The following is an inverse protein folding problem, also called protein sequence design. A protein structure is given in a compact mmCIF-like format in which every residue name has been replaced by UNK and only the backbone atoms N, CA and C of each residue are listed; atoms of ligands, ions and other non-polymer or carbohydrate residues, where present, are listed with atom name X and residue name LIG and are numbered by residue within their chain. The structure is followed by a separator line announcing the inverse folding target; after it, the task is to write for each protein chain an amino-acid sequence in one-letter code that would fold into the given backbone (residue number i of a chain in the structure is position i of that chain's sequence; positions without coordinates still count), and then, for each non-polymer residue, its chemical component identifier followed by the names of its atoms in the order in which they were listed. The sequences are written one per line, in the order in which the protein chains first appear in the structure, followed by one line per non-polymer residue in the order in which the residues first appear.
data_IF_730680944118
#
_entry.id   IF_730680944118
#
_cell.length_a   1.000
_cell.length_b   1.000
_cell.length_c   1.000
_cell.angle_alpha   90.00
_cell.angle_beta   90.00
_cell.angle_gamma   90.00
#
_symmetry.space_group_name_H-M   'P 1'
#
loop_
_entity.id
_entity.type
_entity.pdbx_description
1 polymer ?
#
# COMPACT_ATOMS: atom_id res chain seq x y z
N UNK A 1 -6.14 -11.15 20.42
CA UNK A 1 -5.27 -10.95 20.92
C UNK A 1 -4.63 -12.25 21.00
N UNK A 2 -3.32 -12.34 20.44
CA UNK A 2 -2.22 -13.53 20.65
C UNK A 2 -1.90 -14.29 21.76
N UNK A 3 -2.13 -15.00 21.66
CA UNK A 3 -1.26 -16.03 23.18
C UNK A 3 -0.45 -16.52 23.22
N UNK A 4 0.60 -15.72 23.41
CA UNK A 4 2.44 -16.41 23.62
C UNK A 4 2.17 -17.46 24.44
N UNK A 5 2.66 -18.57 24.65
CA UNK A 5 2.88 -19.99 25.09
C UNK A 5 2.66 -19.45 26.65
N UNK A 6 2.73 -21.17 27.74
CA UNK A 6 1.59 -20.92 29.14
C UNK A 6 2.33 -20.15 30.36
N UNK A 7 3.77 -20.06 29.92
CA UNK A 7 4.61 -19.76 31.19
C UNK A 7 5.01 -18.22 31.24
N UNK A 8 4.45 -17.08 30.19
CA UNK A 8 5.20 -15.79 30.03
C UNK A 8 3.63 -15.03 30.30
N UNK A 9 3.17 -14.39 30.95
CA UNK A 9 2.13 -13.53 31.18
C UNK A 9 2.67 -11.88 30.82
N UNK A 10 3.35 -11.76 29.90
CA UNK A 10 3.38 -10.61 28.95
C UNK A 10 1.92 -10.42 28.25
N UNK A 11 0.92 -9.80 29.25
CA UNK A 11 0.12 -9.25 28.37
C UNK A 11 0.27 -7.86 27.86
N UNK A 12 1.26 -7.61 26.98
CA UNK A 12 0.80 -6.49 25.68
C UNK A 12 0.54 -6.93 24.64
N UNK A 13 -0.36 -5.71 24.12
CA UNK A 13 -0.05 -5.67 22.54
C UNK A 13 0.98 -5.04 22.25
N UNK A 14 1.96 -6.37 21.66
CA UNK A 14 2.97 -5.55 20.71
C UNK A 14 2.85 -4.66 19.88
N UNK A 15 3.13 -3.30 20.43
CA UNK A 15 2.53 -2.34 19.32
C UNK A 15 2.99 -2.30 18.13
N UNK A 16 4.81 -2.78 17.85
CA UNK A 16 6.04 -3.20 16.87
C UNK A 16 5.29 -3.93 15.46
N UNK A 17 3.69 -4.71 15.98
CA UNK A 17 3.13 -5.93 15.35
C UNK A 17 1.73 -5.44 15.33
N UNK A 18 1.10 -4.45 15.52
CA UNK A 18 0.06 -3.81 15.60
C UNK A 18 -0.09 -3.19 13.74
N UNK A 19 -1.03 -3.51 13.13
CA UNK A 19 -1.49 -3.21 11.88
C UNK A 19 -2.11 -2.03 11.77
N UNK A 20 -1.91 -0.54 11.86
CA UNK A 20 -2.16 0.65 12.08
C UNK A 20 -3.43 0.83 11.44
N UNK A 21 -3.40 0.51 10.28
CA UNK A 21 -4.69 0.70 8.92
C UNK A 21 -4.69 -0.48 8.42
N UNK A 22 -5.87 -1.06 9.03
CA UNK A 22 -6.75 -2.11 7.74
C UNK A 22 -7.08 -1.46 6.37
N UNK A 23 -7.61 -2.34 5.06
CA UNK A 23 -7.84 -1.64 4.74
C UNK A 23 -9.25 -0.93 4.47
N UNK A 24 -10.37 -1.30 5.34
CA UNK A 24 -11.66 -1.27 5.66
C UNK A 24 -11.39 0.54 6.67
N UNK A 25 -10.33 0.42 7.55
CA UNK A 25 -10.00 1.57 8.70
C UNK A 25 -9.73 2.83 7.62
N UNK A 26 -8.89 2.44 6.46
CA UNK A 26 -8.44 3.41 5.61
C UNK A 26 -9.78 3.58 4.57
N UNK A 27 -10.85 2.97 3.92
CA UNK A 27 -11.54 3.26 3.49
C UNK A 27 -12.76 4.05 4.18
N UNK A 28 -12.91 4.13 5.52
CA UNK A 28 -14.05 4.62 6.34
C UNK A 28 -13.11 6.34 6.20
N UNK A 29 -11.94 6.74 6.94
CA UNK A 29 -11.19 8.00 6.80
C UNK A 29 -11.79 8.55 5.67
N UNK A 30 -11.48 8.13 4.38
CA UNK A 30 -11.39 9.02 3.20
C UNK A 30 -13.41 9.26 2.90
N UNK A 31 -13.92 8.26 3.06
CA UNK A 31 -15.66 8.97 3.36
C UNK A 31 -15.72 9.73 3.79
N UNK A 32 -14.73 9.51 5.57
CA UNK A 32 -15.03 11.00 6.36
C UNK A 32 -14.93 11.88 5.46
N UNK A 33 -14.12 12.17 4.96
CA UNK A 33 -13.11 13.35 4.01
C UNK A 33 -13.89 14.09 3.34
N UNK A 34 -14.29 13.06 2.18
CA UNK A 34 -15.69 13.21 1.29
C UNK A 34 -16.96 13.60 1.64
N UNK A 35 -17.49 12.87 2.91
CA UNK A 35 -18.18 13.57 3.90
C UNK A 35 -18.15 14.97 3.77
N UNK A 36 -17.36 15.32 4.86
CA UNK A 36 -16.76 16.81 5.14
C UNK A 36 -16.78 17.54 3.90
N UNK A 37 -16.06 17.44 3.05
CA UNK A 37 -16.28 18.08 1.75
C UNK A 37 -17.29 18.69 1.14
N UNK A 38 -18.21 17.28 0.84
CA UNK A 38 -19.76 17.34 0.97
C UNK A 38 -20.42 18.74 1.56
N UNK A 39 -20.35 18.48 2.82
CA UNK A 39 -21.24 19.16 4.20
C UNK A 39 -20.82 20.76 3.79
N UNK A 40 -19.21 21.01 3.78
CA UNK A 40 -19.28 21.74 4.11
C UNK A 40 -19.01 23.00 2.25
N UNK A 41 -18.70 21.84 0.94
CA UNK A 41 -19.42 22.51 -0.19
C UNK A 41 -20.96 22.51 -0.36
N UNK A 42 -21.60 22.17 0.17
CA UNK A 42 -23.28 22.25 -0.27
C UNK A 42 -23.40 22.94 0.42
N UNK A 43 -23.41 23.76 1.30
CA UNK A 43 -24.05 25.41 1.34
C UNK A 43 -23.58 26.47 1.27
N UNK A 44 -23.16 26.22 -0.61
CA UNK A 44 -22.69 26.86 -1.46
C UNK A 44 -23.57 26.70 -3.10
N UNK A 45 -24.35 25.58 -2.54
CA UNK A 45 -25.10 25.17 -4.03
C UNK A 45 -26.28 25.68 -4.22
N UNK A 46 -26.81 26.23 -5.61
CA UNK A 46 -27.82 27.28 -5.29
C UNK A 46 -28.73 25.92 -6.24
N UNK A 47 -30.23 25.70 -5.77
CA UNK A 47 -30.91 24.88 -5.56
C UNK A 47 -31.92 24.69 -6.92
N UNK A 48 -31.29 25.16 -8.39
CA UNK A 48 -31.47 24.75 -9.37
C UNK A 48 -30.39 24.42 -10.18
N UNK A 49 -30.39 23.07 -10.92
CA UNK A 49 -29.47 22.81 -11.59
C UNK A 49 -30.37 22.29 -12.87
N UNK A 50 -30.11 22.86 -13.89
CA UNK A 50 -30.62 23.16 -15.31
C UNK A 50 -29.73 21.93 -16.20
N UNK A 51 -30.83 20.60 -16.62
CA UNK A 51 -30.53 19.49 -17.28
C UNK A 51 -29.20 19.96 -18.42
N UNK A 52 -27.69 20.27 -18.22
CA UNK A 52 -26.76 20.22 -19.36
C UNK A 52 -26.27 19.39 -18.91
N UNK A 53 -25.14 18.11 -19.83
CA UNK A 53 -24.29 17.31 -19.62
C UNK A 53 -23.03 17.84 -19.02
N UNK A 54 -23.14 18.99 -18.93
CA UNK A 54 -21.81 19.91 -18.43
C UNK A 54 -21.69 20.36 -17.15
N UNK A 55 -23.48 20.24 -16.01
CA UNK A 55 -23.77 20.34 -14.88
C UNK A 55 -23.17 19.42 -13.56
N UNK A 56 -22.70 18.42 -13.73
CA UNK A 56 -22.21 17.32 -13.14
C UNK A 56 -20.79 17.80 -12.92
N UNK A 57 -19.82 18.43 -14.01
CA UNK A 57 -18.92 18.80 -13.66
C UNK A 57 -18.31 20.05 -13.13
N UNK A 58 -19.28 20.37 -12.94
CA UNK A 58 -19.44 22.57 -12.45
C UNK A 58 -20.30 21.78 -10.79
N UNK A 59 -20.48 21.28 -10.56
CA UNK A 59 -21.76 20.73 -8.94
C UNK A 59 -20.94 20.04 -8.70
N UNK A 60 -19.60 19.04 -9.25
CA UNK A 60 -18.65 18.10 -8.21
C UNK A 60 -17.16 18.35 -8.74
N UNK A 61 -16.56 20.04 -8.41
CA UNK A 61 -15.64 20.59 -9.43
C UNK A 61 -14.42 20.66 -8.22
N UNK A 62 -14.52 19.97 -6.65
CA UNK A 62 -13.93 20.30 -5.87
C UNK A 62 -13.26 19.06 -6.01
N UNK A 63 -14.14 17.29 -6.09
CA UNK A 63 -13.94 16.29 -5.95
C UNK A 63 -13.10 16.06 -7.39
N UNK A 64 -13.40 16.66 -8.52
CA UNK A 64 -12.43 16.85 -9.66
C UNK A 64 -11.12 17.21 -9.06
N UNK A 65 -11.14 18.50 -8.78
CA UNK A 65 -9.52 18.65 -8.46
C UNK A 65 -9.31 18.13 -7.08
N UNK A 66 -9.07 17.58 -6.25
CA UNK A 66 -8.97 16.85 -5.23
C UNK A 66 -8.28 15.30 -6.21
N UNK A 67 -9.47 14.44 -6.65
CA UNK A 67 -8.77 13.74 -7.79
C UNK A 67 -7.42 13.60 -8.89
N UNK A 68 -7.62 14.99 -9.69
CA UNK A 68 -6.14 15.56 -10.34
C UNK A 68 -5.03 15.78 -9.27
N UNK A 69 -5.32 16.76 -8.48
CA UNK A 69 -3.79 16.67 -7.77
C UNK A 69 -3.40 15.33 -6.85
N UNK A 70 -3.96 14.11 -6.64
CA UNK A 70 -3.54 13.10 -6.42
C UNK A 70 -2.93 12.31 -6.98
N UNK A 71 -3.56 12.28 -8.41
CA UNK A 71 -3.18 11.74 -9.23
C UNK A 71 -1.62 12.45 -9.81
N UNK A 72 -1.61 13.54 -9.83
CA UNK A 72 -0.61 14.48 -10.35
C UNK A 72 0.91 13.70 -9.26
N UNK A 73 0.44 13.81 -8.00
CA UNK A 73 1.24 13.56 -6.80
C UNK A 73 1.64 11.90 -7.29
N UNK A 74 0.70 10.84 -7.11
CA UNK A 74 1.11 9.55 -7.50
C UNK A 74 1.53 9.76 -8.52
N UNK A 75 1.96 10.25 -9.61
CA UNK A 75 2.66 9.91 -11.14
C UNK A 75 3.70 10.50 -10.81
N UNK A 76 4.29 11.45 -10.50
CA UNK A 76 5.45 12.50 -9.81
C UNK A 76 6.41 11.23 -9.00
N UNK A 77 5.21 10.61 -7.65
CA UNK A 77 6.00 10.53 -6.73
C UNK A 77 6.34 8.59 -7.58
N UNK A 78 5.20 7.89 -7.83
CA UNK A 78 6.31 6.69 -9.02
C UNK A 78 7.05 6.73 -9.98
N UNK A 79 7.24 8.02 -10.61
CA UNK A 79 8.10 7.77 -11.56
C UNK A 79 9.65 8.99 -11.19
N UNK A 80 9.81 9.93 -10.38
CA UNK A 80 10.56 10.83 -9.94
C UNK A 80 11.63 10.18 -9.00
N UNK A 81 10.98 9.09 -7.83
CA UNK A 81 11.47 8.59 -6.52
C UNK A 81 12.34 7.59 -6.97
N UNK A 82 13.77 7.45 -6.70
CA UNK A 82 14.53 6.57 -6.67
C UNK A 82 14.72 5.73 -5.72
N UNK A 83 14.73 4.06 -6.47
CA UNK A 83 14.64 3.08 -5.21
C UNK A 83 16.15 2.48 -4.62
N UNK A 84 16.48 2.86 -3.86
CA UNK A 84 17.48 2.40 -3.39
C UNK A 84 17.27 0.38 -2.92
N UNK A 85 18.66 -0.01 -3.06
CA UNK A 85 18.98 -1.47 -2.30
C UNK A 85 18.68 -1.21 -0.87
N UNK A 86 17.52 -2.27 -0.80
CA UNK A 86 17.03 -2.92 0.77
C UNK A 86 17.08 -4.12 1.14
N UNK A 87 17.33 -4.34 2.60
CA UNK A 87 17.55 -5.80 2.81
C UNK A 87 16.67 -6.24 4.07
N UNK A 88 16.09 -7.69 3.97
CA UNK A 88 15.19 -8.25 5.14
C UNK A 88 16.05 -9.11 5.88
N UNK A 89 15.17 -9.39 6.85
CA UNK A 89 15.88 -10.82 7.86
C UNK A 89 14.90 -11.61 7.71
N UNK A 90 14.60 -12.84 8.08
CA UNK A 90 14.30 -14.03 7.64
C UNK A 90 14.45 -14.83 8.97
N UNK A 91 13.78 -14.86 10.17
CA UNK A 91 14.00 -16.17 11.23
C UNK A 91 13.65 -17.42 10.64
N UNK A 92 14.98 -18.25 9.94
CA UNK A 92 14.75 -20.09 10.18
C UNK A 92 15.05 -20.80 11.43
N UNK A 93 14.39 -21.93 10.84
CA UNK A 93 15.12 -22.57 12.10
C UNK A 93 16.78 -22.79 12.53
N UNK A 94 17.32 -21.97 11.75
CA UNK A 94 18.52 -22.34 11.25
C UNK A 94 19.53 -21.18 12.18
N UNK A 95 18.85 -19.92 12.76
CA UNK A 95 19.30 -18.83 12.88
C UNK A 95 18.41 -17.49 11.81
N UNK A 96 18.95 -16.30 12.01
CA UNK A 96 18.32 -14.86 11.35
C UNK A 96 19.16 -15.02 9.84
N UNK A 97 19.04 -14.87 8.90
CA UNK A 97 18.97 -15.02 7.31
C UNK A 97 18.96 -14.01 6.77
N UNK A 98 19.68 -12.96 6.62
CA UNK A 98 19.65 -12.09 5.70
C UNK A 98 19.49 -11.89 4.53
N UNK A 99 18.85 -11.49 3.59
CA UNK A 99 18.56 -11.15 2.03
C UNK A 99 18.56 -9.82 1.56
N UNK A 100 19.35 -9.32 0.70
CA UNK A 100 19.73 -8.63 -0.09
C UNK A 100 19.14 -8.48 -1.30
N UNK A 101 17.67 -7.24 -1.72
CA UNK A 101 16.83 -7.18 -2.75
C UNK A 101 17.98 -5.79 -3.31
N UNK A 102 18.34 -6.20 -4.34
CA UNK A 102 19.21 -4.71 -5.42
C UNK A 102 18.13 -4.22 -6.55
N UNK A 103 17.84 -2.97 -6.40
CA UNK A 103 17.01 -2.31 -6.78
C UNK A 103 17.87 -1.47 -7.91
N UNK A 104 18.20 -0.03 -7.16
CA UNK A 104 18.51 0.95 -7.99
C UNK A 104 18.56 0.99 -9.56
N UNK A 105 17.46 1.56 -9.13
CA UNK A 105 16.29 2.09 -10.53
C UNK A 105 15.09 3.19 -9.82
N UNK A 106 14.87 3.81 -11.12
CA UNK A 106 13.68 4.40 -11.27
C UNK A 106 12.63 4.17 -11.52
N UNK A 107 11.13 4.73 -11.62
CA UNK A 107 9.79 4.17 -12.42
C UNK A 107 9.63 2.76 -12.39
N UNK A 108 10.64 1.94 -11.90
CA UNK A 108 10.21 0.69 -12.18
C UNK A 108 8.97 0.15 -11.17
N UNK A 109 7.95 -0.46 -12.36
CA UNK A 109 6.54 -1.14 -11.59
C UNK A 109 6.71 -2.52 -11.04
N UNK A 110 7.85 -3.16 -11.14
CA UNK A 110 8.04 -4.73 -10.66
C UNK A 110 7.89 -4.99 -9.46
N UNK A 111 7.82 -6.36 -9.01
CA UNK A 111 7.84 -6.78 -7.82
C UNK A 111 8.89 -6.42 -7.14
N UNK A 112 8.64 -5.76 -5.61
CA UNK A 112 9.43 -5.19 -4.70
C UNK A 112 10.81 -4.17 -4.89
N UNK A 113 10.70 -3.83 -6.19
CA UNK A 113 11.34 -2.41 -6.38
C UNK A 113 10.64 -1.38 -6.84
N UNK A 114 9.19 -1.15 -6.12
CA UNK A 114 8.30 0.16 -6.74
C UNK A 114 8.23 0.90 -5.95
N UNK A 115 8.41 2.24 -6.19
CA UNK A 115 8.79 3.11 -5.43
C UNK A 115 7.64 3.34 -4.36
N UNK A 116 6.42 3.04 -4.78
CA UNK A 116 5.26 2.98 -3.55
C UNK A 116 5.66 2.35 -1.97
N UNK A 117 5.99 0.93 -3.10
CA UNK A 117 6.87 0.01 -1.91
C UNK A 117 7.61 0.15 -1.31
N UNK A 118 8.19 1.42 -2.07
CA UNK A 118 9.56 2.15 -0.94
C UNK A 118 9.45 2.97 0.01
N UNK A 119 8.12 4.18 -0.56
CA UNK A 119 7.93 4.91 0.29
C UNK A 119 7.01 4.35 2.23
N UNK A 120 6.61 3.50 1.65
CA UNK A 120 5.65 2.48 2.65
C UNK A 120 6.42 2.01 3.79
N UNK A 121 8.01 1.60 2.99
CA UNK A 121 8.66 0.95 3.86
C UNK A 121 9.74 2.22 4.69
N UNK A 122 9.69 3.17 4.32
CA UNK A 122 10.63 4.39 5.11
C UNK A 122 9.59 4.87 6.02
N UNK A 123 8.36 4.68 5.81
CA UNK A 123 7.01 5.60 6.48
C UNK A 123 6.62 4.75 7.64
N UNK A 124 6.66 3.27 7.05
CA UNK A 124 6.36 2.46 8.62
C UNK A 124 7.47 1.57 9.28
N UNK A 125 8.21 0.94 8.06
CA UNK A 125 9.47 0.32 8.47
C UNK A 125 9.04 -1.06 7.96
N UNK A 126 10.18 -1.85 8.06
CA UNK A 126 10.25 -3.39 7.32
C UNK A 126 9.31 -4.02 8.55
N UNK A 127 9.30 -3.86 9.42
CA UNK A 127 8.19 -4.60 10.72
C UNK A 127 6.59 -5.24 10.43
N UNK A 128 6.31 -3.46 9.91
CA UNK A 128 4.88 -3.57 9.79
C UNK A 128 4.37 -3.96 8.94
N UNK A 129 5.38 -4.61 7.27
CA UNK A 129 5.23 -5.77 6.26
C UNK A 129 4.40 -7.02 6.72
N UNK A 130 3.68 -7.28 5.69
CA UNK A 130 3.20 -8.62 5.59
C UNK A 130 4.47 -9.93 5.52
N UNK A 131 4.56 -10.47 6.48
CA UNK A 131 6.05 -11.63 6.82
C UNK A 131 5.74 -12.72 5.51
N UNK A 132 4.52 -12.96 5.15
CA UNK A 132 4.06 -13.92 3.71
C UNK A 132 4.32 -13.24 2.63
N UNK A 133 5.08 -14.07 1.76
CA UNK A 133 6.06 -13.55 0.58
C UNK A 133 4.99 -14.03 -0.81
N UNK A 134 4.22 -13.08 -0.71
CA UNK A 134 3.23 -13.10 -1.72
C UNK A 134 3.76 -13.27 -3.08
N UNK A 135 4.91 -12.73 -3.11
CA UNK A 135 5.53 -12.89 -4.59
C UNK A 135 6.11 -14.38 -5.25
N UNK A 136 6.37 -15.04 -3.85
CA UNK A 136 7.13 -16.29 -3.77
C UNK A 136 5.96 -17.17 -4.87
N UNK A 137 4.66 -16.52 -5.26
CA UNK A 137 3.18 -17.42 -6.30
C UNK A 137 3.78 -16.94 -7.86
N UNK A 138 4.61 -16.07 -7.99
CA UNK A 138 5.01 -15.63 -9.44
C UNK A 138 5.49 -16.88 -10.13
N UNK A 139 5.86 -16.76 -11.06
CA UNK A 139 6.30 -17.81 -11.87
C UNK A 139 7.60 -17.53 -12.32
N UNK A 140 8.41 -16.61 -11.87
CA UNK A 140 9.74 -16.00 -11.91
C UNK A 140 10.41 -16.60 -10.41
N UNK A 141 9.08 -17.58 -9.71
CA UNK A 141 9.51 -17.52 -7.87
C UNK A 141 9.31 -19.32 -7.98
N UNK A 142 8.65 -19.38 -9.00
CA UNK A 142 7.78 -20.86 -8.73
C UNK A 142 7.06 -21.70 -9.82
N UNK A 143 7.69 -23.24 -9.99
CA UNK A 143 7.38 -23.44 -11.51
C UNK A 143 5.50 -23.86 -11.38
N UNK A 144 5.00 -23.91 -9.97
CA UNK A 144 3.23 -24.17 -9.41
C UNK A 144 2.85 -22.83 -9.77
N UNK A 145 3.35 -21.75 -10.41
CA UNK A 145 2.44 -20.79 -10.70
C UNK A 145 1.22 -21.24 -11.23
N UNK A 146 -0.02 -20.44 -10.72
CA UNK A 146 -0.22 -19.66 -9.61
C UNK A 146 -0.33 -19.71 -8.37
N UNK A 147 -0.20 -21.26 -8.01
CA UNK A 147 -0.54 -21.96 -6.86
C UNK A 147 1.38 -21.76 -6.38
N UNK A 148 0.86 -21.60 -4.64
CA UNK A 148 2.36 -22.03 -3.77
C UNK A 148 3.26 -23.27 -4.36
N UNK A 149 4.33 -23.16 -4.29
CA UNK A 149 5.66 -24.65 -4.61
C UNK A 149 6.46 -23.98 -3.84
N UNK A 150 7.41 -25.02 -4.22
CA UNK A 150 8.75 -24.13 -3.93
C UNK A 150 9.41 -23.56 -4.70
N UNK A 151 10.03 -22.75 -4.28
CA UNK A 151 10.95 -21.66 -4.94
C UNK A 151 11.91 -22.51 -5.48
N UNK A 152 12.47 -21.67 -6.82
CA UNK A 152 13.29 -22.24 -7.92
C UNK A 152 14.71 -22.31 -7.07
N UNK A 153 15.84 -23.15 -7.42
CA UNK A 153 17.26 -22.82 -6.92
C UNK A 153 17.68 -21.63 -7.53
N UNK A 154 17.31 -20.97 -9.02
CA UNK A 154 17.65 -19.60 -9.30
C UNK A 154 16.57 -18.95 -8.89
N UNK A 155 15.68 -18.76 -8.08
CA UNK A 155 14.61 -17.32 -7.58
C UNK A 155 15.70 -16.62 -7.19
N UNK A 156 14.72 -15.09 -7.64
CA UNK A 156 15.76 -14.04 -6.94
C UNK A 156 15.26 -13.19 -5.55
N UNK A 157 16.23 -13.06 -5.24
CA UNK A 157 15.83 -13.09 -3.54
C UNK A 157 14.47 -11.93 -3.05
N UNK A 158 14.06 -11.41 -3.97
CA UNK A 158 12.98 -10.71 -3.68
C UNK A 158 11.50 -12.00 -3.61
N UNK A 159 11.58 -12.73 -4.08
CA UNK A 159 10.78 -13.98 -3.95
C UNK A 159 10.46 -14.24 -2.57
N UNK A 160 11.22 -14.30 -1.90
CA UNK A 160 11.01 -14.69 -0.30
C UNK A 160 11.25 -12.89 0.62
N UNK A 161 11.17 -11.69 -0.43
CA UNK A 161 11.09 -10.03 0.39
C UNK A 161 9.30 -10.32 0.96
N UNK A 162 9.40 -9.49 2.27
CA UNK A 162 8.14 -9.32 2.44
C UNK A 162 7.18 -8.30 1.98
N UNK A 163 6.04 -8.34 1.75
CA UNK A 163 5.11 -7.74 0.98
C UNK A 163 4.19 -6.98 1.60
N UNK A 164 3.85 -5.65 0.74
CA UNK A 164 2.74 -4.40 1.64
C UNK A 164 1.50 -4.57 0.27
N UNK A 165 0.45 -5.34 0.92
CA UNK A 165 -0.76 -5.04 0.23
C UNK A 165 -1.53 -3.32 0.02
N UNK A 166 -1.20 -3.15 0.75
CA UNK A 166 -1.81 -1.84 1.06
C UNK A 166 -1.36 -0.28 1.85
N UNK A 167 -0.11 -0.30 0.67
CA UNK A 167 0.79 1.00 0.90
C UNK A 167 -0.11 2.04 0.71
N UNK A 168 0.50 3.31 1.26
CA UNK A 168 -0.14 4.69 1.97
C UNK A 168 -0.22 5.08 0.11
N UNK A 169 0.57 4.99 -0.76
CA UNK A 169 0.09 5.79 -2.19
C UNK A 169 -0.65 4.71 -2.94
N UNK A 170 -0.88 3.31 -2.88
CA UNK A 170 -2.38 3.13 -2.95
C UNK A 170 -3.51 3.00 -2.87
N UNK A 171 -3.50 3.47 -1.49
CA UNK A 171 -4.58 4.10 -0.71
C UNK A 171 -5.12 5.16 -1.19
N UNK A 172 -3.97 6.16 -1.11
CA UNK A 172 -4.16 7.55 -1.91
C UNK A 172 -5.31 7.85 -3.19
N UNK A 173 -4.75 6.43 -4.57
CA UNK A 173 -4.97 6.46 -5.34
C UNK A 173 -6.64 5.96 -5.47
N UNK A 174 -6.81 4.79 -4.29
CA UNK A 174 -7.81 3.95 -4.50
C UNK A 174 -9.15 4.71 -3.48
N UNK A 175 -8.63 5.53 -2.72
CA UNK A 175 -9.25 6.74 -2.40
C UNK A 175 -9.72 7.87 -3.25
N UNK A 176 -9.01 8.43 -4.31
CA UNK A 176 -9.56 9.49 -4.94
C UNK A 176 -10.13 8.73 -6.47
N UNK A 177 -10.13 7.44 -6.69
CA UNK A 177 -10.92 6.78 -7.87
C UNK A 177 -12.72 6.38 -6.98
N UNK A 178 -13.03 6.34 -5.60
CA UNK A 178 -13.50 6.86 -4.95
C UNK A 178 -14.43 8.10 -4.44
N UNK A 179 -13.76 8.85 -4.59
CA UNK A 179 -13.86 10.20 -5.02
C UNK A 179 -14.77 10.77 -6.21
N UNK A 180 -14.87 9.68 -7.43
CA UNK A 180 -15.04 10.31 -8.97
C UNK A 180 -15.93 9.09 -9.32
#
# INVERSE_FOLDING_TARGET
GYSHAPDALSYGVDMKHIRWCGILQRIALVYVVVALIETLTTKRRPNVLEPRHLSIFTAYQWQWIGGFIAFVIYIITTYSLYVPNWSFSEHSDHGVKKYIVKCGMRGHLGPACNAVGYVDRELWGINHLYSDPVWSRLEACTLSSPNSGPLREDAPSWCRAPFEPEGLLRFIIQSSTLLV
#
